data_IF_602835406027
#
_entry.id   IF_602835406027
#
_cell.length_a   1.000
_cell.length_b   1.000
_cell.length_c   1.000
_cell.angle_alpha   90.00
_cell.angle_beta   90.00
_cell.angle_gamma   90.00
#
_symmetry.space_group_name_H-M   'P 1'
#
loop_
_entity.id
_entity.type
_entity.pdbx_description
1 polymer ?
#
# COMPACT_ATOMS: atom_id res chain seq x y z
N UNK A 1 24.10 -21.66 -17.24
CA UNK A 1 24.61 -20.73 -16.23
C UNK A 1 24.36 -19.42 -17.39
N UNK A 2 23.14 -18.33 -16.64
CA UNK A 2 22.36 -17.76 -16.97
C UNK A 2 23.58 -16.56 -18.12
N UNK A 3 23.70 -16.20 -18.82
CA UNK A 3 24.37 -14.27 -19.59
C UNK A 3 24.14 -13.42 -18.13
N UNK A 4 25.03 -12.87 -18.24
CA UNK A 4 25.32 -11.92 -17.07
C UNK A 4 24.08 -10.56 -17.13
N UNK A 5 24.95 -10.31 -18.49
CA UNK A 5 23.48 -9.45 -18.71
C UNK A 5 21.94 -9.47 -18.46
N UNK A 6 21.51 -10.72 -18.60
CA UNK A 6 20.13 -11.17 -18.53
C UNK A 6 19.86 -10.93 -16.57
N UNK A 7 21.20 -11.34 -16.39
CA UNK A 7 20.91 -11.57 -14.16
C UNK A 7 20.72 -10.24 -13.76
N UNK A 8 21.63 -9.15 -14.79
CA UNK A 8 21.81 -7.59 -14.18
C UNK A 8 20.04 -7.10 -14.63
N UNK A 9 19.60 -7.12 -15.33
CA UNK A 9 18.19 -7.02 -15.53
C UNK A 9 17.18 -7.80 -14.94
N UNK A 10 17.13 -9.13 -14.70
CA UNK A 10 16.12 -9.18 -13.85
C UNK A 10 16.59 -8.49 -12.50
N UNK A 11 17.70 -8.75 -11.86
CA UNK A 11 18.31 -7.65 -10.76
C UNK A 11 17.48 -6.40 -10.70
N UNK A 12 17.84 -5.82 -11.62
CA UNK A 12 17.18 -4.03 -11.86
C UNK A 12 15.61 -4.66 -11.59
N UNK A 13 15.18 -5.41 -12.32
CA UNK A 13 13.72 -5.44 -12.35
C UNK A 13 13.06 -5.43 -10.87
N UNK A 14 13.89 -6.51 -10.36
CA UNK A 14 13.59 -6.43 -8.57
C UNK A 14 13.82 -5.48 -8.10
N UNK A 15 14.88 -4.67 -8.49
CA UNK A 15 15.24 -3.90 -7.07
C UNK A 15 14.30 -2.65 -7.75
N UNK A 16 13.04 -2.69 -8.94
CA UNK A 16 12.49 -1.61 -9.06
C UNK A 16 11.08 -2.14 -8.49
N UNK A 17 10.90 -3.68 -8.42
CA UNK A 17 9.82 -3.89 -8.10
C UNK A 17 9.40 -4.62 -6.40
N UNK A 18 10.38 -4.64 -5.59
CA UNK A 18 11.01 -4.84 -4.21
C UNK A 18 10.98 -4.14 -3.45
N UNK A 19 10.22 -3.43 -3.45
CA UNK A 19 10.57 -1.74 -2.37
C UNK A 19 9.72 -1.86 -1.18
N UNK A 20 10.20 -1.10 0.12
CA UNK A 20 9.79 -0.73 1.10
C UNK A 20 8.18 -0.26 1.10
N UNK A 21 6.83 -0.55 1.83
CA UNK A 21 5.98 0.04 1.87
C UNK A 21 5.44 -0.12 3.18
N UNK A 22 4.76 1.23 3.46
CA UNK A 22 4.28 1.03 5.21
C UNK A 22 2.72 1.37 4.30
N UNK A 23 1.83 0.51 5.51
CA UNK A 23 0.37 0.49 5.02
C UNK A 23 -0.03 -0.01 3.88
N UNK A 24 -1.71 0.08 3.35
CA UNK A 24 -1.88 0.38 2.16
C UNK A 24 -1.83 1.46 1.62
N UNK A 25 -1.00 1.47 -0.14
CA UNK A 25 -1.14 2.94 -0.43
C UNK A 25 -2.11 3.34 -1.02
N UNK A 26 -3.47 2.57 -1.07
CA UNK A 26 -5.08 2.51 -1.88
C UNK A 26 -5.41 3.44 -1.44
N UNK A 27 -5.92 3.24 0.37
CA UNK A 27 -6.58 4.75 1.43
C UNK A 27 -5.44 6.20 1.27
N UNK A 28 -3.94 5.76 1.20
CA UNK A 28 -2.89 6.95 1.01
C UNK A 28 -3.06 7.72 -0.59
N UNK A 29 -3.51 7.06 -1.09
CA UNK A 29 -3.60 7.57 -2.67
C UNK A 29 -5.15 8.37 -2.80
N UNK A 30 -6.06 8.22 -2.00
CA UNK A 30 -7.61 8.29 -1.35
C UNK A 30 -7.48 10.05 -0.46
N UNK A 31 -6.22 9.42 0.36
CA UNK A 31 -6.17 10.76 1.61
C UNK A 31 -5.50 11.89 0.31
N UNK A 32 -4.28 11.64 -0.40
CA UNK A 32 -3.73 12.09 -1.18
C UNK A 32 -4.07 13.14 -2.41
N UNK A 33 -4.92 12.37 -3.03
CA UNK A 33 -6.18 13.06 -3.74
C UNK A 33 -7.08 14.27 -3.02
N UNK A 34 -7.72 13.93 -1.54
CA UNK A 34 -8.47 14.55 -0.86
C UNK A 34 -7.57 16.30 -0.66
N UNK A 35 -6.31 15.51 0.04
CA UNK A 35 -5.44 16.75 0.34
C UNK A 35 -5.24 17.96 -1.01
N UNK A 36 -5.08 17.53 -1.69
CA UNK A 36 -4.69 17.53 -3.38
C UNK A 36 -6.39 18.83 -4.01
N UNK A 37 -7.35 18.11 -3.82
CA UNK A 37 -8.68 18.74 -3.70
C UNK A 37 -9.25 20.24 -3.00
N UNK A 38 -8.21 19.35 -1.59
CA UNK A 38 -8.65 20.95 -0.52
C UNK A 38 -7.59 21.70 -0.45
N UNK A 39 -6.11 21.69 -1.04
CA UNK A 39 -5.47 22.58 -1.31
C UNK A 39 -5.82 23.54 -2.24
N UNK A 40 -6.79 22.91 -3.81
CA UNK A 40 -7.10 23.78 -4.73
C UNK A 40 -8.52 24.73 -3.94
N UNK A 41 -9.22 24.10 -3.00
CA UNK A 41 -10.35 24.66 -2.51
C UNK A 41 -9.91 25.91 -1.82
N UNK A 42 -8.79 26.01 -1.02
CA UNK A 42 -8.29 26.76 -0.68
C UNK A 42 -8.44 26.68 1.12
N UNK A 43 -9.58 25.97 1.31
CA UNK A 43 -10.10 26.05 2.84
C UNK A 43 -10.52 25.07 3.14
N UNK A 44 -11.21 24.30 4.69
CA UNK A 44 -11.63 23.39 5.33
C UNK A 44 -12.73 23.10 4.10
N UNK A 45 -13.23 21.69 3.49
CA UNK A 45 -14.39 21.12 3.02
C UNK A 45 -15.21 21.01 4.00
N UNK A 46 -16.41 21.66 3.80
CA UNK A 46 -17.72 21.29 4.56
C UNK A 46 -18.24 20.11 3.34
N UNK A 47 -18.10 19.62 2.88
CA UNK A 47 -18.72 18.41 2.01
C UNK A 47 -17.80 17.45 0.85
N UNK A 48 -17.45 16.39 1.06
CA UNK A 48 -16.71 15.70 -0.13
C UNK A 48 -17.57 14.26 -0.40
N UNK A 49 -17.18 14.34 -1.73
CA UNK A 49 -17.85 13.61 -2.47
C UNK A 49 -16.27 12.58 -3.34
N UNK A 50 -16.56 11.18 -3.03
CA UNK A 50 -15.05 10.38 -3.49
C UNK A 50 -15.89 9.31 -4.29
N UNK A 51 -15.15 9.26 -5.70
CA UNK A 51 -15.42 8.42 -6.44
C UNK A 51 -14.92 7.79 -7.40
N UNK A 52 -14.83 6.63 -6.44
CA UNK A 52 -13.91 5.41 -6.60
C UNK A 52 -14.00 4.40 -8.09
N UNK A 53 -12.82 3.56 -8.44
CA UNK A 53 -13.20 2.37 -9.03
C UNK A 53 -13.25 1.32 -7.64
N UNK A 54 -13.77 0.27 -8.23
CA UNK A 54 -14.03 -1.03 -7.61
C UNK A 54 -12.62 -1.49 -7.34
N UNK A 55 -11.69 -1.84 -7.60
CA UNK A 55 -10.48 -2.27 -7.13
C UNK A 55 -9.61 -0.71 -6.04
N UNK A 56 -9.85 0.44 -6.10
CA UNK A 56 -9.43 1.06 -5.00
C UNK A 56 -10.57 0.65 -3.58
N UNK A 57 -12.18 0.45 -4.19
CA UNK A 57 -13.00 0.30 -2.85
C UNK A 57 -12.38 -0.61 -1.94
N UNK A 58 -12.50 -2.44 -2.78
CA UNK A 58 -12.17 -3.29 -2.17
C UNK A 58 -11.06 -3.40 -1.48
N UNK A 59 -9.74 -2.40 -1.53
CA UNK A 59 -8.61 -2.58 -1.20
C UNK A 59 -8.58 -1.56 0.13
N UNK A 60 -9.08 -0.46 0.26
CA UNK A 60 -9.06 0.49 1.16
C UNK A 60 -9.91 0.26 1.96
N UNK A 61 -10.95 0.08 1.63
CA UNK A 61 -11.95 -0.17 2.80
C UNK A 61 -12.47 -0.79 4.14
N UNK A 62 -11.49 -1.72 4.46
CA UNK A 62 -11.39 -2.96 5.20
C UNK A 62 -9.80 -2.72 5.67
N UNK A 63 -9.46 -2.04 5.74
CA UNK A 63 -7.66 -1.59 6.28
C UNK A 63 -7.57 -0.26 6.97
N UNK A 64 -6.94 -0.41 8.37
CA UNK A 64 -6.25 0.29 8.89
C UNK A 64 -5.38 1.56 8.29
N UNK A 65 -5.69 2.38 8.79
CA UNK A 65 -5.05 3.71 8.44
C UNK A 65 -3.33 3.78 9.44
N UNK A 66 -2.39 3.97 9.04
CA UNK A 66 -1.22 3.95 9.60
C UNK A 66 -1.17 4.98 10.72
N UNK A 67 -1.09 4.63 11.81
CA UNK A 67 -0.76 5.73 12.81
C UNK A 67 -2.18 5.70 13.48
N UNK A 68 -3.13 6.01 12.94
CA UNK A 68 -4.67 5.88 13.47
C UNK A 68 -4.83 5.18 14.40
N UNK A 69 -4.90 3.95 14.59
CA UNK A 69 -5.50 2.86 15.00
C UNK A 69 -7.54 2.65 14.51
N UNK A 70 -7.72 3.47 13.08
CA UNK A 70 -8.64 3.46 12.58
C UNK A 70 -8.93 2.32 11.41
N UNK A 71 -9.71 1.89 10.67
CA UNK A 71 -9.66 1.51 9.66
C UNK A 71 -10.60 2.30 8.78
N UNK A 72 -9.79 2.42 7.41
CA UNK A 72 -11.36 2.23 6.59
C UNK A 72 -11.17 3.46 5.70
N UNK A 73 -11.46 4.11 4.51
CA UNK A 73 -11.55 5.15 3.64
C UNK A 73 -11.98 6.51 4.50
N UNK A 74 -13.18 6.19 5.28
CA UNK A 74 -13.84 7.76 5.96
C UNK A 74 -12.58 8.43 6.61
N UNK A 75 -11.64 7.61 7.25
CA UNK A 75 -10.68 8.56 8.32
C UNK A 75 -9.85 8.97 7.47
N UNK A 76 -8.81 8.08 6.31
CA UNK A 76 -8.44 8.22 5.20
C UNK A 76 -8.47 9.80 4.84
N UNK A 77 -9.79 10.09 4.27
CA UNK A 77 -10.41 10.97 3.52
C UNK A 77 -10.46 12.48 4.30
N UNK A 78 -10.81 12.08 5.92
CA UNK A 78 -10.81 12.89 6.78
C UNK A 78 -9.28 13.56 7.06
N UNK A 79 -8.65 12.95 7.91
CA UNK A 79 -7.33 13.30 7.64
C UNK A 79 -6.54 13.63 6.66
N UNK A 80 -7.02 13.20 5.03
CA UNK A 80 -6.05 13.94 3.89
C UNK A 80 -7.27 15.29 3.30
N UNK A 81 -8.41 15.65 4.31
CA UNK A 81 -8.36 17.39 4.09
C UNK A 81 -7.94 18.14 5.04
N UNK A 82 -8.00 17.48 6.09
CA UNK A 82 -7.93 18.08 7.70
C UNK A 82 -6.44 18.65 7.98
N UNK A 83 -5.07 17.92 7.40
CA UNK A 83 -4.03 17.79 7.72
C UNK A 83 -2.98 17.58 6.48
N UNK A 84 -3.39 16.82 5.54
CA UNK A 84 -2.84 16.21 4.16
C UNK A 84 -2.32 17.26 3.52
N UNK A 85 -1.15 16.65 3.23
CA UNK A 85 0.32 17.83 2.39
C UNK A 85 0.26 16.90 1.02
N UNK A 86 -0.22 17.16 -0.49
CA UNK A 86 0.16 16.61 -1.28
C UNK A 86 1.48 16.55 -1.54
N UNK A 87 2.41 17.67 -0.92
CA UNK A 87 3.88 17.03 -1.66
C UNK A 87 4.62 15.77 -0.85
N UNK A 88 3.65 15.41 0.18
CA UNK A 88 4.61 14.83 0.79
C UNK A 88 4.04 12.84 -0.17
N UNK A 89 3.58 13.20 -0.82
CA UNK A 89 2.64 12.20 -1.68
C UNK A 89 2.12 10.90 -1.02
N UNK A 90 2.38 9.53 -1.31
CA UNK A 90 1.86 8.85 0.03
C UNK A 90 1.73 8.69 1.55
N UNK A 91 3.00 9.78 1.91
CA UNK A 91 3.16 9.68 3.31
C UNK A 91 2.27 11.15 3.62
N UNK A 92 1.13 11.82 3.07
CA UNK A 92 0.16 12.77 2.75
C UNK A 92 -0.36 13.20 4.23
N UNK A 93 -0.20 12.42 5.12
CA UNK A 93 -0.71 11.90 6.34
C UNK A 93 0.72 12.09 7.89
N UNK A 94 1.74 12.39 7.47
CA UNK A 94 3.05 11.88 8.30
C UNK A 94 3.06 12.92 9.69
N UNK A 95 2.45 13.92 9.29
CA UNK A 95 1.94 14.92 10.12
C UNK A 95 0.90 14.28 11.23
N UNK A 96 0.29 13.77 11.61
CA UNK A 96 -0.53 12.84 12.39
C UNK A 96 -0.05 13.49 13.63
N UNK A 97 -0.95 13.91 14.37
CA UNK A 97 -1.05 14.06 15.65
C UNK A 97 -2.50 13.54 16.84
N UNK A 98 -1.90 13.16 17.68
CA UNK A 98 -3.42 12.77 18.71
C UNK A 98 -4.18 13.58 18.61
N UNK A 99 -4.53 15.33 18.63
CA UNK A 99 -5.36 16.36 18.22
C UNK A 99 -5.93 16.03 16.88
N UNK A 100 -5.02 16.14 15.93
CA UNK A 100 -5.95 16.38 14.86
C UNK A 100 -6.41 14.83 14.29
N UNK A 101 -6.24 13.56 14.81
CA UNK A 101 -6.73 11.96 14.38
C UNK A 101 -8.21 12.15 15.38
N UNK A 102 -8.24 13.14 16.65
CA UNK A 102 -9.39 13.16 17.01
C UNK A 102 -10.44 14.47 16.34
N UNK A 103 -9.99 14.96 15.84
CA UNK A 103 -10.78 16.48 14.68
C UNK A 103 -10.93 15.96 13.68
N UNK A 104 -9.94 14.37 13.40
CA UNK A 104 -10.73 13.87 11.96
C UNK A 104 -11.49 12.85 12.54
N UNK A 105 -11.56 12.17 13.60
CA UNK A 105 -12.56 11.10 13.93
C UNK A 105 -14.22 11.93 14.41
N UNK A 106 -14.31 13.11 14.46
CA UNK A 106 -15.44 14.40 14.89
C UNK A 106 -15.78 14.54 12.90
N UNK A 107 -14.54 14.92 12.19
CA UNK A 107 -15.06 15.07 11.25
C UNK A 107 -16.12 14.17 10.42
N UNK A 108 -15.49 12.59 10.89
CA UNK A 108 -15.98 11.42 10.24
C UNK A 108 -17.66 11.41 10.52
N UNK A 109 -17.45 11.69 12.09
CA UNK A 109 -18.73 11.92 12.90
C UNK A 109 -19.94 12.23 12.05
N UNK A 110 -19.53 13.96 11.55
CA UNK A 110 -20.37 14.62 11.39
C UNK A 110 -20.80 14.46 9.75
N UNK A 111 -20.95 13.43 9.17
CA UNK A 111 -21.27 13.20 7.82
C UNK A 111 -20.77 13.92 7.03
N UNK A 112 -19.34 14.52 6.84
CA UNK A 112 -19.19 15.22 5.51
C UNK A 112 -18.89 14.51 4.26
N UNK A 113 -18.63 13.30 4.03
CA UNK A 113 -17.78 12.44 3.33
C UNK A 113 -18.79 11.51 2.71
N UNK A 114 -19.00 11.63 1.41
CA UNK A 114 -20.00 10.71 0.60
C UNK A 114 -19.20 9.87 -0.06
N UNK A 115 -18.76 8.47 0.06
CA UNK A 115 -17.99 7.59 -1.25
C UNK A 115 -18.69 6.65 -1.51
N UNK A 116 -18.84 6.98 -3.54
CA UNK A 116 -19.57 5.87 -4.02
C UNK A 116 -18.11 5.35 -4.88
N UNK A 117 -18.85 4.42 -5.85
CA UNK A 117 -18.54 3.29 -7.26
C UNK A 117 -18.48 4.62 -8.29
N UNK A 118 -17.36 4.53 -8.77
CA UNK A 118 -17.19 5.27 -10.12
C UNK A 118 -17.82 4.58 -10.97
N UNK A 119 -18.82 4.97 -12.20
CA UNK A 119 -19.28 4.12 -13.32
C UNK A 119 -18.35 4.29 -14.37
N UNK A 120 -18.67 3.58 -15.31
CA UNK A 120 -18.61 3.62 -16.34
C UNK A 120 -16.78 3.73 -17.44
N UNK A 121 -15.95 3.58 -15.98
CA UNK A 121 -14.26 3.24 -16.20
C UNK A 121 -14.06 2.35 -16.74
N UNK A 122 -12.58 2.49 -17.12
CA UNK A 122 -11.97 0.99 -17.51
C UNK A 122 -11.04 0.87 -16.67
N UNK A 123 -10.49 2.11 -16.41
CA UNK A 123 -9.24 2.33 -15.43
C UNK A 123 -9.50 1.20 -13.60
N UNK A 124 -8.44 0.32 -13.37
CA UNK A 124 -8.17 -0.08 -11.81
C UNK A 124 -7.65 0.54 -11.11
N UNK A 125 -7.02 1.60 -11.47
CA UNK A 125 -6.99 3.20 -10.16
C UNK A 125 -7.32 4.60 -10.70
N UNK A 126 -8.48 4.14 -10.18
CA UNK A 126 -9.16 5.61 -10.33
C UNK A 126 -9.91 6.19 -8.77
N UNK A 127 -9.46 7.35 -8.95
CA UNK A 127 -9.96 8.02 -7.80
C UNK A 127 -10.16 9.84 -7.51
N UNK A 128 -11.57 10.07 -7.83
CA UNK A 128 -11.64 11.92 -8.10
C UNK A 128 -12.20 12.35 -6.77
N UNK A 129 -11.96 13.15 -6.32
CA UNK A 129 -12.36 14.06 -5.05
C UNK A 129 -12.74 15.14 -5.52
N UNK A 130 -13.84 15.96 -4.89
CA UNK A 130 -14.53 16.88 -4.83
C UNK A 130 -14.90 17.21 -3.84
N UNK A 131 -14.40 18.21 -3.29
CA UNK A 131 -14.57 19.02 -2.48
C UNK A 131 -15.08 20.49 -2.48
N UNK A 132 -16.22 20.43 -1.49
CA UNK A 132 -17.05 21.52 -1.77
C UNK A 132 -16.95 22.46 -0.31
N UNK A 133 -17.16 23.79 -0.69
CA UNK A 133 -17.41 24.70 1.00
C UNK A 133 -17.81 25.90 0.40
N UNK A 134 -19.06 26.18 0.61
CA UNK A 134 -20.08 27.62 0.69
C UNK A 134 -20.15 27.31 -0.93
N UNK A 135 -20.07 28.47 -1.68
CA UNK A 135 -20.41 28.52 -3.47
C UNK A 135 -19.22 27.92 -4.18
N UNK A 136 -17.54 27.61 -3.11
CA UNK A 136 -16.69 27.02 -3.72
C UNK A 136 -16.32 25.51 -4.21
N UNK A 137 -15.73 25.00 -4.83
CA UNK A 137 -15.87 24.15 -5.39
C UNK A 137 -14.21 23.66 -5.99
N UNK A 138 -13.77 22.45 -5.90
CA UNK A 138 -12.60 21.97 -6.31
C UNK A 138 -12.35 20.35 -6.53
N UNK A 139 -12.11 19.79 -7.54
CA UNK A 139 -11.84 18.49 -8.08
C UNK A 139 -10.18 18.53 -8.20
N UNK A 140 -9.82 16.98 -7.72
CA UNK A 140 -8.96 16.38 -8.09
C UNK A 140 -8.89 14.67 -8.84
N UNK A 141 -8.70 14.61 -9.47
CA UNK A 141 -8.43 13.04 -10.08
C UNK A 141 -6.66 12.17 -10.48
N UNK A 142 -6.51 11.29 -9.43
CA UNK A 142 -5.23 10.37 -9.79
C UNK A 142 -6.07 9.12 -10.41
N UNK A 143 -5.22 8.75 -11.25
CA UNK A 143 -5.48 7.47 -12.15
C UNK A 143 -4.25 6.95 -12.54
N UNK A 144 -4.48 5.66 -13.28
CA UNK A 144 -3.51 4.53 -13.53
C UNK A 144 -2.30 4.57 -12.50
N UNK A 145 -1.91 5.76 -11.39
CA UNK A 145 -0.85 5.14 -10.39
C UNK A 145 -1.40 5.71 -9.60
N UNK A 146 -1.08 5.39 -8.37
CA UNK A 146 -1.30 5.77 -7.09
C UNK A 146 -1.11 7.69 -6.39
N UNK A 147 0.10 8.22 -7.22
CA UNK A 147 0.26 9.30 -7.01
C UNK A 147 0.31 10.15 -8.86
N UNK A 148 -0.35 9.89 -10.00
CA UNK A 148 -0.47 10.57 -11.31
C UNK A 148 -2.29 11.15 -10.88
N UNK A 149 -1.93 12.62 -11.03
CA UNK A 149 -2.51 13.35 -11.01
C UNK A 149 -2.67 13.97 -12.66
N UNK A 150 -4.40 13.38 -12.89
CA UNK A 150 -4.74 13.66 -14.26
C UNK A 150 -5.66 14.69 -14.83
N UNK A 151 -5.87 15.10 -13.30
CA UNK A 151 -6.79 16.39 -13.75
C UNK A 151 -7.33 16.97 -12.09
N UNK A 152 -7.23 18.61 -12.26
CA UNK A 152 -7.44 19.87 -11.62
C UNK A 152 -8.53 20.62 -11.76
N UNK A 153 -9.37 21.36 -11.41
CA UNK A 153 -10.63 22.22 -11.14
C UNK A 153 -10.88 22.74 -10.02
N UNK A 154 -11.04 24.21 -10.78
CA UNK A 154 -11.28 24.63 -8.93
C UNK A 154 -12.28 25.69 -9.95
N UNK A 155 -13.74 25.94 -9.13
CA UNK A 155 -14.65 26.90 -9.40
C UNK A 155 -15.28 26.95 -11.24
N UNK A 156 -14.99 25.17 -11.61
CA UNK A 156 -15.01 25.73 -13.41
C UNK A 156 -13.74 25.85 -14.33
N UNK A 157 -12.44 26.27 -13.63
CA UNK A 157 -11.36 26.52 -13.86
C UNK A 157 -10.57 25.24 -13.87
N UNK A 158 -10.15 24.27 -15.13
CA UNK A 158 -9.34 23.77 -15.47
C UNK A 158 -7.88 24.43 -14.79
N UNK A 159 -7.22 23.69 -14.17
CA UNK A 159 -5.52 24.00 -13.76
C UNK A 159 -4.93 22.77 -14.50
N UNK A 160 -5.35 21.30 -14.67
CA UNK A 160 -5.01 20.26 -15.20
C UNK A 160 -5.47 19.63 -15.92
N UNK A 161 -5.47 19.04 -17.15
CA UNK A 161 -5.84 18.17 -17.74
C UNK A 161 -5.02 17.56 -18.62
N UNK A 162 -4.33 15.88 -17.92
CA UNK A 162 -3.46 15.03 -18.41
C UNK A 162 -4.70 14.02 -19.58
N UNK A 163 -5.53 13.80 -19.35
CA UNK A 163 -6.54 12.90 -20.36
C UNK A 163 -6.74 13.37 -21.04
N UNK A 164 -6.95 14.58 -21.80
CA UNK A 164 -6.91 15.31 -23.32
C UNK A 164 -5.82 15.25 -24.22
N UNK A 165 -4.32 14.84 -23.45
CA UNK A 165 -3.03 14.79 -24.07
C UNK A 165 -2.94 13.28 -24.29
N UNK A 166 -3.63 12.19 -24.02
CA UNK A 166 -3.64 10.87 -24.32
C UNK A 166 -4.50 10.76 -25.91
N UNK A 167 -4.26 11.44 -26.37
CA UNK A 167 -4.67 10.58 -27.55
C UNK A 167 -3.93 9.30 -27.91
N UNK A 168 -4.48 8.19 -28.76
CA UNK A 168 -4.22 6.37 -29.12
C UNK A 168 -2.82 6.69 -29.00
N UNK A 169 -2.17 5.96 -28.37
CA UNK A 169 -1.09 5.46 -28.60
C UNK A 169 0.33 5.50 -28.03
N UNK A 170 0.46 6.01 -26.76
CA UNK A 170 1.27 5.84 -25.46
C UNK A 170 1.27 4.79 -25.03
N UNK A 171 1.88 3.55 -25.89
CA UNK A 171 2.31 2.33 -24.77
C UNK A 171 3.54 3.13 -24.05
N UNK A 172 3.08 2.38 -23.05
CA UNK A 172 4.88 2.69 -22.08
C UNK A 172 5.58 1.90 -22.56
N UNK A 173 6.19 2.14 -23.56
CA UNK A 173 7.52 1.00 -24.02
C UNK A 173 7.90 0.27 -22.42
N UNK A 174 7.56 -0.91 -22.60
CA UNK A 174 8.13 -1.65 -21.17
C UNK A 174 9.13 -2.58 -22.26
N UNK A 175 10.17 -1.64 -21.70
CA UNK A 175 11.75 -2.57 -22.56
C UNK A 175 12.41 -3.45 -21.56
N UNK A 176 11.23 -3.28 -20.32
CA UNK A 176 11.48 -4.38 -19.41
C UNK A 176 11.53 -5.91 -19.69
N UNK A 177 12.73 -6.50 -19.55
CA UNK A 177 12.63 -8.11 -20.09
C UNK A 177 11.15 -8.70 -19.67
N UNK A 178 11.14 -9.72 -20.38
CA UNK A 178 10.31 -10.21 -20.57
C UNK A 178 10.79 -11.84 -20.10
N UNK A 179 9.44 -11.96 -18.57
CA UNK A 179 9.90 -12.98 -17.70
C UNK A 179 9.05 -14.46 -18.59
N UNK A 180 9.73 -15.53 -18.47
CA UNK A 180 9.16 -16.60 -18.26
C UNK A 180 9.59 -17.77 -17.54
N UNK A 181 8.67 -18.98 -17.06
CA UNK A 181 8.88 -19.94 -16.31
C UNK A 181 10.33 -20.33 -15.94
N UNK A 182 11.17 -20.96 -17.44
CA UNK A 182 12.14 -21.15 -17.51
C UNK A 182 13.21 -20.37 -17.26
N UNK A 183 12.94 -19.08 -17.72
CA UNK A 183 14.11 -18.16 -17.30
C UNK A 183 14.04 -17.72 -15.78
N UNK A 184 13.08 -17.71 -15.28
CA UNK A 184 12.68 -17.51 -13.78
C UNK A 184 13.95 -18.26 -12.51
N UNK A 185 13.58 -19.78 -13.51
CA UNK A 185 13.85 -20.57 -12.74
C UNK A 185 15.68 -21.14 -12.65
N UNK A 186 15.94 -20.64 -14.04
CA UNK A 186 17.56 -20.47 -14.11
C UNK A 186 18.01 -19.42 -13.69
N UNK A 187 17.76 -18.32 -12.94
CA UNK A 187 17.77 -17.77 -12.75
C UNK A 187 18.00 -17.78 -11.12
N UNK A 188 17.41 -18.04 -10.30
CA UNK A 188 17.10 -18.81 -9.25
C UNK A 188 18.58 -20.20 -8.84
N UNK A 189 18.51 -20.66 -10.00
CA UNK A 189 19.04 -21.95 -9.75
C UNK A 189 20.69 -22.07 -9.63
N UNK A 190 21.28 -20.76 -10.60
CA UNK A 190 22.44 -20.70 -11.27
C UNK A 190 22.81 -19.47 -11.14
N UNK A 191 22.36 -18.25 -10.68
CA UNK A 191 22.77 -17.27 -9.95
C UNK A 191 23.65 -16.93 -9.36
N UNK A 192 24.90 -16.45 -9.41
CA UNK A 192 25.97 -16.40 -8.36
C UNK A 192 25.24 -15.94 -6.84
N UNK A 193 25.27 -16.40 -5.44
CA UNK A 193 24.33 -15.96 -4.52
C UNK A 193 24.95 -14.19 -3.57
N UNK A 194 26.12 -14.03 -4.23
CA UNK A 194 26.62 -12.60 -3.81
C UNK A 194 26.10 -11.81 -4.76
N UNK A 195 25.38 -11.82 -6.11
CA UNK A 195 24.72 -10.82 -6.70
C UNK A 195 23.43 -10.59 -6.29
N UNK A 196 22.78 -11.75 -6.04
CA UNK A 196 21.59 -11.57 -4.54
C UNK A 196 21.28 -11.34 -3.34
N UNK A 197 22.36 -11.22 -2.19
CA UNK A 197 22.10 -10.90 -1.39
C UNK A 197 21.44 -9.99 -0.91
N UNK A 198 20.94 -8.64 -1.84
CA UNK A 198 20.24 -8.07 -1.31
C UNK A 198 18.94 -8.17 -1.19
N UNK A 199 18.39 -9.22 -1.64
CA UNK A 199 16.99 -10.16 -0.94
C UNK A 199 16.68 -9.95 0.57
N UNK A 200 18.14 -10.57 1.15
CA UNK A 200 17.92 -10.61 2.66
C UNK A 200 17.28 -9.21 3.64
N UNK A 201 17.16 -7.86 2.78
CA UNK A 201 16.76 -7.07 3.63
C UNK A 201 15.02 -7.14 3.40
N UNK A 202 14.57 -8.02 2.70
CA UNK A 202 13.02 -8.72 2.64
C UNK A 202 12.80 -9.24 3.79
N UNK A 203 13.75 -10.23 3.97
CA UNK A 203 13.98 -10.97 5.45
C UNK A 203 13.60 -10.11 6.42
N UNK A 204 14.78 -9.24 6.32
CA UNK A 204 14.79 -8.19 7.58
C UNK A 204 13.87 -7.77 7.66
N UNK A 205 12.75 -6.72 7.00
CA UNK A 205 11.49 -6.19 6.87
C UNK A 205 10.67 -6.95 7.00
N UNK A 206 10.46 -8.10 6.26
CA UNK A 206 8.84 -8.82 6.64
C UNK A 206 9.19 -9.21 8.37
N UNK A 207 10.16 -9.89 8.40
CA UNK A 207 9.88 -10.55 9.92
C UNK A 207 9.88 -9.53 10.83
N UNK A 208 10.41 -8.59 10.66
CA UNK A 208 9.97 -7.20 12.11
C UNK A 208 8.89 -7.00 11.49
N UNK A 209 8.09 -6.91 10.90
CA UNK A 209 6.85 -6.67 10.77
C UNK A 209 6.33 -7.70 11.63
N UNK A 210 6.63 -9.24 11.30
CA UNK A 210 5.70 -10.17 12.38
C UNK A 210 6.24 -9.77 13.57
N UNK A 211 7.62 -9.54 14.06
CA UNK A 211 7.77 -9.63 15.37
C UNK A 211 7.35 -8.16 15.91
N UNK A 212 6.73 -6.86 15.41
CA UNK A 212 6.24 -6.28 15.77
C UNK A 212 4.51 -6.66 15.93
N UNK A 213 3.84 -7.31 15.12
CA UNK A 213 2.74 -7.83 15.02
C UNK A 213 2.35 -8.34 16.45
N UNK A 214 3.56 -8.74 17.62
CA UNK A 214 3.37 -9.52 18.50
C UNK A 214 3.20 -8.90 19.83
N UNK A 215 3.41 -7.08 19.45
CA UNK A 215 3.82 -6.64 20.67
C UNK A 215 2.27 -5.16 20.37
N UNK A 216 1.64 -5.49 19.53
CA UNK A 216 0.47 -4.97 19.51
C UNK A 216 -0.96 -6.15 19.09
N UNK A 217 -2.32 -5.26 19.03
CA UNK A 217 -3.49 -6.02 18.26
C UNK A 217 -3.50 -5.48 17.27
N UNK A 218 -3.09 -6.34 16.05
CA UNK A 218 -2.94 -5.74 15.06
C UNK A 218 -3.98 -6.86 13.93
N UNK A 219 -4.96 -5.87 13.16
CA UNK A 219 -5.67 -6.81 12.29
C UNK A 219 -6.62 -7.79 13.29
N UNK A 220 -6.48 -8.96 12.77
CA UNK A 220 -7.76 -10.15 12.90
C UNK A 220 -6.44 -10.92 14.23
N UNK A 221 -5.12 -10.36 14.06
CA UNK A 221 -4.69 -11.33 15.14
C UNK A 221 -4.22 -12.36 15.08
N UNK A 222 -4.47 -12.95 13.94
CA UNK A 222 -4.51 -14.68 13.26
C UNK A 222 -3.05 -15.08 13.43
N UNK A 223 -1.96 -14.22 13.30
CA UNK A 223 -0.94 -15.20 13.56
C UNK A 223 -0.25 -14.87 15.22
N UNK A 224 -0.52 -13.94 15.73
CA UNK A 224 -0.48 -14.14 16.94
C UNK A 224 -1.43 -14.87 17.80
N UNK A 225 -2.58 -15.22 17.56
CA UNK A 225 -3.40 -16.38 17.98
C UNK A 225 -2.97 -17.85 17.65
N UNK A 226 -2.64 -17.97 16.55
CA UNK A 226 -1.83 -19.26 16.25
C UNK A 226 -0.44 -19.69 17.16
N UNK A 227 0.40 -18.54 17.22
CA UNK A 227 1.37 -19.03 18.03
C UNK A 227 1.36 -19.20 19.60
N UNK A 228 0.40 -18.34 20.14
CA UNK A 228 -0.23 -18.94 22.03
C UNK A 228 0.03 -20.75 21.72
N UNK A 229 0.56 -20.03 23.33
CA UNK A 229 0.71 -21.84 24.13
C UNK A 229 -0.28 -22.50 23.91
N UNK A 230 -1.74 -22.05 24.00
CA UNK A 230 -2.43 -22.89 23.99
C UNK A 230 -3.40 -23.45 22.15
N UNK A 231 -3.06 -22.52 21.46
CA UNK A 231 -2.90 -22.84 20.34
C UNK A 231 -2.04 -23.74 19.36
N UNK A 232 -0.95 -23.91 20.10
CA UNK A 232 -0.04 -24.67 19.84
C UNK A 232 -0.10 -25.89 19.67
N UNK A 233 -1.05 -26.52 20.67
CA UNK A 233 -1.78 -27.89 21.40
C UNK A 233 -2.35 -27.80 20.43
N UNK A 234 -3.04 -27.07 19.64
CA UNK A 234 -4.72 -27.13 18.51
C UNK A 234 -3.62 -27.68 16.86
N UNK A 235 -3.14 -26.40 16.73
CA UNK A 235 -2.66 -26.29 15.31
C UNK A 235 -1.41 -27.05 14.93
N UNK A 236 -0.62 -27.84 16.20
CA UNK A 236 0.63 -28.25 16.03
C UNK A 236 1.82 -27.12 16.41
N UNK A 237 3.15 -27.34 16.66
CA UNK A 237 4.21 -27.05 16.93
C UNK A 237 5.50 -27.01 16.05
N UNK A 238 4.87 -27.29 14.53
CA UNK A 238 6.15 -27.67 13.74
C UNK A 238 6.10 -26.08 12.82
N UNK A 239 6.84 -26.31 11.78
CA UNK A 239 7.83 -25.46 11.29
C UNK A 239 6.08 -24.80 10.40
N UNK A 240 5.76 -25.69 9.78
CA UNK A 240 4.59 -25.46 8.89
C UNK A 240 3.61 -24.68 9.95
N UNK A 241 2.91 -24.59 11.03
CA UNK A 241 2.55 -23.46 12.10
C UNK A 241 2.92 -22.69 12.20
N UNK A 242 4.52 -22.29 12.40
CA UNK A 242 5.27 -21.64 12.60
C UNK A 242 5.45 -20.43 11.50
N UNK A 243 5.86 -21.20 9.70
CA UNK A 243 5.52 -20.29 8.75
C UNK A 243 3.83 -19.78 8.39
N UNK A 244 2.96 -20.08 8.84
CA UNK A 244 1.32 -19.75 9.22
C UNK A 244 1.66 -18.53 9.83
N UNK A 245 2.06 -18.86 11.29
CA UNK A 245 1.58 -18.07 12.41
C UNK A 245 2.33 -16.51 11.63
N UNK A 246 4.45 -16.69 11.12
CA UNK A 246 4.62 -15.63 11.18
C UNK A 246 4.54 -14.72 10.22
N UNK A 247 3.86 -15.41 9.02
CA UNK A 247 3.11 -14.76 7.78
C UNK A 247 2.17 -13.95 8.11
N UNK A 248 0.79 -14.65 8.50
CA UNK A 248 0.02 -14.13 9.04
C UNK A 248 0.30 -12.98 10.10
N UNK A 249 1.09 -12.95 10.99
CA UNK A 249 1.68 -12.06 11.65
C UNK A 249 2.02 -10.92 10.99
N UNK A 250 3.14 -10.86 10.01
CA UNK A 250 3.61 -9.48 9.73
C UNK A 250 1.84 -8.88 9.08
N UNK A 251 1.33 -9.94 7.71
CA UNK A 251 -0.06 -9.40 7.67
C UNK A 251 -0.48 -8.34 8.50
N UNK A 252 -1.37 -8.97 9.50
CA UNK A 252 -2.22 -8.12 10.41
C UNK A 252 -0.94 -7.08 10.96
N UNK A 253 0.17 -7.29 11.36
CA UNK A 253 0.60 -5.78 11.44
C UNK A 253 0.89 -4.82 10.39
N UNK A 254 0.50 -4.58 8.89
CA UNK A 254 0.60 -4.32 7.44
C UNK A 254 -0.78 -3.61 7.66
N UNK A 255 -1.77 -4.67 7.68
CA UNK A 255 -3.21 -4.68 7.30
C UNK A 255 -4.16 -3.99 8.53
N UNK A 256 -3.40 -4.09 9.76
CA UNK A 256 -3.81 -3.31 11.03
C UNK A 256 -3.25 -1.93 11.55
N UNK A 257 -2.58 -1.27 9.93
CA UNK A 257 -1.87 -0.01 10.26
C UNK A 257 -0.59 0.19 10.88
N UNK A 258 0.14 -0.38 11.65
CA UNK A 258 1.27 -0.79 12.03
C UNK A 258 2.00 -0.17 11.89
N UNK A 259 2.77 1.30 12.41
CA UNK A 259 4.05 1.88 11.06
C UNK A 259 5.22 0.91 11.57
N UNK A 260 4.85 -0.04 10.43
CA UNK A 260 6.33 -1.05 10.75
C UNK A 260 6.46 -1.02 8.88
N UNK A 261 7.55 -0.40 8.09
CA UNK A 261 7.21 -0.83 6.80
C UNK A 261 7.99 -2.62 6.49
N UNK A 262 6.75 -2.97 4.87
CA UNK A 262 7.03 -4.37 4.48
C UNK A 262 7.80 -4.06 3.22
N UNK A 263 8.94 -5.33 2.97
CA UNK A 263 9.00 -4.88 1.48
C UNK A 263 8.15 -5.79 0.80
N UNK A 264 7.67 -4.83 -0.29
CA UNK A 264 6.63 -5.30 -1.25
C UNK A 264 6.99 -6.61 -2.02
N UNK A 265 6.50 -6.87 -3.18
CA UNK A 265 6.56 -7.41 -4.02
C UNK A 265 5.01 -7.12 -5.11
N UNK A 266 5.86 -6.39 -6.27
CA UNK A 266 4.57 -6.04 -7.87
C UNK A 266 3.47 -4.81 -6.89
N UNK A 267 4.55 -4.46 -5.65
CA UNK A 267 3.33 -3.02 -5.47
C UNK A 267 2.39 -3.65 -4.32
N UNK A 268 2.69 -5.04 -3.88
CA UNK A 268 2.05 -5.43 -2.79
C UNK A 268 2.51 -5.86 -1.48
N UNK A 269 2.56 -5.29 -0.50
CA UNK A 269 2.78 -5.60 0.46
C UNK A 269 3.38 -7.23 1.01
N UNK A 270 1.70 -7.36 1.24
CA UNK A 270 1.02 -8.99 1.49
C UNK A 270 1.61 -9.80 0.32
N UNK A 271 2.00 -9.95 -0.67
CA UNK A 271 2.60 -10.45 -1.47
C UNK A 271 4.08 -10.31 -1.18
N UNK A 272 4.50 -9.56 -0.73
CA UNK A 272 6.00 -9.78 -0.33
C UNK A 272 6.57 -10.59 0.51
N UNK A 273 5.48 -9.97 1.52
CA UNK A 273 5.30 -11.21 3.02
C UNK A 273 5.25 -12.56 2.85
N UNK A 274 4.63 -12.66 1.82
CA UNK A 274 3.90 -14.16 1.49
C UNK A 274 5.12 -14.84 0.61
N UNK A 275 5.88 -14.16 0.14
CA UNK A 275 6.83 -14.75 -0.84
C UNK A 275 8.17 -15.26 0.12
N UNK A 276 8.60 -14.09 0.98
CA UNK A 276 9.42 -14.08 2.13
C UNK A 276 9.31 -15.19 3.45
N UNK A 277 8.02 -14.76 4.19
CA UNK A 277 8.24 -15.28 5.57
C UNK A 277 8.34 -16.63 5.20
N UNK A 278 7.45 -17.45 4.85
CA UNK A 278 7.69 -18.80 4.57
C UNK A 278 9.20 -19.47 4.35
N UNK A 279 9.86 -18.96 3.39
CA UNK A 279 11.33 -19.31 2.99
C UNK A 279 12.00 -19.12 4.42
N UNK A 280 12.11 -17.80 4.70
CA UNK A 280 12.97 -17.41 6.18
C UNK A 280 12.36 -18.10 7.15
N UNK A 281 11.29 -18.70 7.56
CA UNK A 281 10.70 -19.84 8.66
C UNK A 281 11.68 -21.10 8.14
N UNK A 282 11.48 -21.42 7.35
CA UNK A 282 12.04 -22.73 6.63
C UNK A 282 13.43 -22.79 6.73
N UNK A 283 13.93 -21.60 6.14
CA UNK A 283 15.51 -21.76 6.59
C UNK A 283 16.14 -21.69 7.98
N UNK A 284 15.29 -20.65 8.91
CA UNK A 284 15.79 -20.76 10.12
C UNK A 284 15.89 -21.91 10.84
N UNK A 285 14.72 -23.04 11.15
CA UNK A 285 14.43 -23.94 11.54
C UNK A 285 15.19 -24.92 11.27
N UNK A 286 15.66 -25.25 9.82
CA UNK A 286 16.65 -26.06 9.31
C UNK A 286 17.98 -25.79 9.17
N UNK A 287 18.49 -24.88 9.93
CA UNK A 287 19.81 -24.03 10.05
C UNK A 287 20.40 -24.02 8.45
N UNK A 288 19.61 -23.16 7.83
CA UNK A 288 20.07 -22.89 6.50
C UNK A 288 20.09 -21.34 5.88
N UNK A 289 20.54 -20.44 7.38
CA UNK A 289 20.63 -19.47 7.44
C UNK A 289 22.06 -19.17 7.65
N UNK A 290 22.56 -17.80 7.13
CA UNK A 290 24.00 -16.95 7.26
C UNK A 290 24.03 -16.90 8.63
N UNK A 291 23.13 -16.50 9.38
CA UNK A 291 23.22 -16.78 10.96
C UNK A 291 22.89 -18.01 11.50
#
# INVERSE_FOLDING_TARGET
>A
MLEKNIREQIIDLIHRQVVPAVGCTEPMAVALCTARATELLGQKPERIKALLSANILKNAMGVGIPGTGMIGLPIAISLGALIGKSEYQLEVIKDLTPESLEEGKQYVAENHIDIKLKSGISEKLYVEITCEAGENKATAIISKTHTNFVYEEMNGKVLLNKQVEAGDGASEDNDDIQLNLKLVWDFATTTPINEIDFILEAKRYNMNAAEEALKGNYGHCVGKTMDRPISRGLFGNSIYSHILSKTASACDARMGGAMVPVMSNSGSGNQGICATNPVVVFAKENGNTPD
#
